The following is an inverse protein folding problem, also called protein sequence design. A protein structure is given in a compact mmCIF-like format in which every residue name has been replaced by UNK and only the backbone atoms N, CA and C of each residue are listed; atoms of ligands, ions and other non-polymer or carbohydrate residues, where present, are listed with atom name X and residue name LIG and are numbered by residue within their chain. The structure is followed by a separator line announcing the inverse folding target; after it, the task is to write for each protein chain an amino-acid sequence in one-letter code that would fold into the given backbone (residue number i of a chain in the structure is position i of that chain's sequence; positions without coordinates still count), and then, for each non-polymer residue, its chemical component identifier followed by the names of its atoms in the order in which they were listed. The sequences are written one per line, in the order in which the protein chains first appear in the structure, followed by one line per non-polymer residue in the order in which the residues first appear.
data_IF_341192214438
#
_entry.id   IF_341192214438
#
_cell.length_a   1.000
_cell.length_b   1.000
_cell.length_c   1.000
_cell.angle_alpha   90.00
_cell.angle_beta   90.00
_cell.angle_gamma   90.00
#
_symmetry.space_group_name_H-M   'P 1'
#
loop_
_entity.id
_entity.type
_entity.pdbx_description
1 polymer ?
#
# COMPACT_ATOMS: atom_id res chain seq x y z
N UNK A 1 52.10 22.79 69.77
CA UNK A 1 52.62 21.01 70.64
C UNK A 1 51.97 20.22 69.15
N UNK A 2 52.76 19.56 67.85
CA UNK A 2 53.26 18.61 68.33
C UNK A 2 51.88 17.60 68.41
N UNK A 3 51.84 16.62 67.21
CA UNK A 3 52.95 15.79 66.30
C UNK A 3 52.56 15.26 65.24
N UNK A 4 53.38 15.10 64.31
CA UNK A 4 53.36 14.35 62.90
C UNK A 4 53.05 12.61 63.01
N UNK A 5 52.27 12.59 62.06
CA UNK A 5 52.48 10.84 61.94
C UNK A 5 52.50 10.72 60.31
N UNK A 6 53.43 10.77 59.73
CA UNK A 6 53.46 10.14 58.46
C UNK A 6 53.33 8.39 58.29
N UNK A 7 52.44 7.82 57.23
CA UNK A 7 52.36 6.62 56.95
C UNK A 7 52.29 6.37 55.48
N UNK A 8 53.38 6.48 55.13
CA UNK A 8 53.30 5.97 53.47
C UNK A 8 52.42 4.78 53.08
N UNK A 9 51.64 4.56 52.67
CA UNK A 9 50.84 3.60 51.60
C UNK A 9 51.20 3.48 50.42
N UNK A 10 51.43 1.94 50.11
CA UNK A 10 51.97 2.00 49.11
C UNK A 10 51.24 1.45 47.41
N UNK A 11 51.59 2.34 46.49
CA UNK A 11 50.47 2.46 45.31
C UNK A 11 50.95 0.81 44.80
N UNK A 12 49.16 0.63 44.62
CA UNK A 12 48.66 -0.72 43.64
C UNK A 12 48.78 -0.51 42.64
N UNK A 13 49.67 -0.92 41.68
CA UNK A 13 49.56 -0.43 39.88
C UNK A 13 48.08 -1.79 39.79
N UNK A 14 46.66 -1.50 39.49
CA UNK A 14 45.74 -2.10 38.70
C UNK A 14 46.09 -2.20 37.26
N UNK A 15 46.41 -2.90 37.14
CA UNK A 15 46.55 -3.47 35.37
C UNK A 15 45.08 -3.45 34.66
N UNK A 16 45.26 -2.08 33.86
CA UNK A 16 43.36 -2.16 33.44
C UNK A 16 43.84 -3.25 32.01
N UNK A 17 42.87 -4.31 32.41
CA UNK A 17 42.53 -5.25 31.30
C UNK A 17 41.30 -4.91 30.25
N UNK A 18 41.67 -4.11 29.02
CA UNK A 18 40.73 -3.93 28.22
C UNK A 18 40.66 -4.90 27.77
N UNK A 19 39.28 -5.54 28.14
CA UNK A 19 38.76 -6.41 26.81
C UNK A 19 38.27 -5.87 25.60
N UNK A 20 38.91 -6.27 24.44
CA UNK A 20 37.77 -5.67 23.59
C UNK A 20 36.70 -7.09 22.59
N UNK A 21 35.50 -5.93 23.24
CA UNK A 21 34.36 -6.38 22.47
C UNK A 21 34.53 -6.12 21.00
N UNK A 22 35.06 -7.40 20.27
CA UNK A 22 34.74 -7.54 19.11
C UNK A 22 33.07 -7.84 18.96
N UNK A 23 32.50 -6.73 18.30
CA UNK A 23 31.12 -6.56 17.83
C UNK A 23 31.21 -7.36 16.42
N UNK A 24 31.02 -8.44 16.31
CA UNK A 24 30.80 -9.38 15.09
C UNK A 24 29.11 -8.92 14.26
N UNK A 25 29.56 -7.98 13.37
CA UNK A 25 28.18 -7.31 12.87
C UNK A 25 27.91 -8.45 12.00
N UNK A 26 27.08 -9.05 11.87
CA UNK A 26 26.47 -10.48 10.97
C UNK A 26 25.32 -8.78 9.93
N UNK A 27 25.99 -8.98 8.82
CA UNK A 27 25.60 -8.24 7.71
C UNK A 27 24.81 -9.28 7.24
N UNK A 28 23.01 -9.24 7.76
CA UNK A 28 22.52 -10.26 6.95
C UNK A 28 22.21 -9.50 5.57
N UNK A 29 22.93 -10.02 4.45
CA UNK A 29 22.62 -9.53 3.15
C UNK A 29 21.30 -10.17 3.11
N UNK A 30 20.12 -9.12 3.02
CA UNK A 30 19.04 -8.57 2.37
C UNK A 30 19.04 -9.69 1.01
N UNK A 31 18.67 -11.15 0.70
CA UNK A 31 18.52 -11.31 -0.79
C UNK A 31 17.62 -10.41 -1.06
N UNK A 32 18.12 -10.10 -2.47
CA UNK A 32 17.31 -9.60 -3.62
C UNK A 32 15.74 -10.23 -3.47
N UNK A 33 14.71 -9.67 -3.03
CA UNK A 33 13.04 -10.62 -3.04
C UNK A 33 13.40 -10.54 -4.44
N UNK A 34 13.06 -12.05 -4.85
CA UNK A 34 12.52 -12.28 -6.11
C UNK A 34 11.13 -11.68 -6.63
N UNK A 35 10.88 -11.26 -7.83
CA UNK A 35 9.95 -10.97 -8.19
C UNK A 35 9.24 -12.24 -8.33
N UNK A 36 7.83 -12.00 -7.49
CA UNK A 36 6.77 -13.14 -7.25
C UNK A 36 6.54 -13.43 -8.85
N UNK A 37 6.39 -14.62 -9.27
CA UNK A 37 6.04 -15.22 -10.65
C UNK A 37 5.01 -15.28 -10.01
N UNK A 38 3.80 -14.87 -10.07
CA UNK A 38 2.28 -14.71 -10.78
C UNK A 38 1.55 -15.66 -11.54
N UNK A 39 0.38 -16.36 -11.23
CA UNK A 39 0.17 -17.13 -12.56
C UNK A 39 -0.56 -16.36 -13.21
N UNK A 40 -0.46 -16.13 -14.74
CA UNK A 40 -1.71 -15.11 -15.81
C UNK A 40 -2.69 -15.54 -15.62
N UNK A 41 -2.78 -14.59 -15.32
CA UNK A 41 -4.87 -13.85 -15.29
C UNK A 41 -5.43 -14.29 -16.80
N UNK A 42 -6.67 -14.87 -16.49
CA UNK A 42 -7.80 -14.50 -17.82
C UNK A 42 -7.10 -14.99 -19.18
N UNK A 43 -6.26 -15.94 -19.17
CA UNK A 43 -5.21 -16.91 -20.03
C UNK A 43 -4.33 -15.61 -21.37
N UNK A 44 -4.44 -14.19 -20.24
CA UNK A 44 -3.56 -12.92 -21.34
C UNK A 44 -2.78 -12.82 -21.76
N UNK A 45 -2.03 -11.76 -22.47
CA UNK A 45 -0.47 -11.91 -22.47
C UNK A 45 -0.62 -10.81 -21.66
N UNK A 46 0.35 -10.60 -20.73
CA UNK A 46 0.70 -9.45 -19.85
C UNK A 46 1.97 -8.87 -19.96
N UNK A 47 2.15 -7.62 -20.30
CA UNK A 47 2.56 -6.27 -20.53
C UNK A 47 3.29 -5.80 -19.00
N UNK A 48 4.77 -6.09 -18.82
CA UNK A 48 5.10 -5.21 -17.98
C UNK A 48 6.09 -3.69 -18.28
N UNK A 49 6.12 -3.02 -17.13
CA UNK A 49 6.73 -2.04 -17.47
C UNK A 49 7.01 -1.44 -16.09
N UNK A 50 8.48 -1.64 -16.21
CA UNK A 50 9.38 -0.25 -14.61
C UNK A 50 9.13 1.08 -14.89
N UNK A 51 8.50 1.13 -15.80
CA UNK A 51 8.94 3.04 -16.28
C UNK A 51 7.09 3.28 -15.62
N UNK A 52 7.36 3.90 -14.78
CA UNK A 52 5.98 4.34 -14.06
C UNK A 52 5.11 5.42 -15.30
N UNK A 53 6.54 6.13 -15.50
CA UNK A 53 5.66 7.12 -16.65
C UNK A 53 5.52 6.69 -17.89
N UNK A 54 4.94 5.69 -18.26
CA UNK A 54 4.01 5.04 -19.32
C UNK A 54 2.61 4.66 -18.17
N UNK A 55 2.07 5.27 -17.66
CA UNK A 55 1.03 5.15 -16.81
C UNK A 55 0.68 6.97 -16.26
N UNK A 56 0.42 7.37 -17.31
CA UNK A 56 0.21 9.07 -16.87
C UNK A 56 -1.22 9.42 -16.09
N UNK A 57 -2.16 8.56 -16.06
CA UNK A 57 -3.35 8.66 -15.42
C UNK A 57 -3.00 8.38 -14.08
N UNK A 58 -2.29 7.12 -13.66
CA UNK A 58 -2.23 6.30 -12.79
C UNK A 58 -1.19 7.48 -11.67
N UNK A 59 -0.33 8.58 -12.41
CA UNK A 59 0.56 9.11 -11.63
C UNK A 59 -0.17 10.47 -11.29
N UNK A 60 -0.79 10.91 -12.42
CA UNK A 60 -2.06 12.09 -12.15
C UNK A 60 -2.95 12.18 -10.96
N UNK A 61 -3.29 11.02 -10.70
CA UNK A 61 -4.29 10.50 -9.93
C UNK A 61 -3.24 10.35 -8.52
N UNK A 62 -2.30 9.57 -8.21
CA UNK A 62 -1.73 9.74 -7.17
C UNK A 62 -1.21 11.34 -6.97
N UNK A 63 -0.77 11.94 -7.57
CA UNK A 63 -0.50 13.18 -7.64
C UNK A 63 -1.67 13.84 -6.61
N UNK A 64 -2.96 13.81 -7.10
CA UNK A 64 -4.31 14.42 -6.48
C UNK A 64 -4.45 13.65 -5.24
N UNK A 65 -4.12 12.25 -4.91
CA UNK A 65 -4.41 11.62 -4.24
C UNK A 65 -3.50 11.95 -2.61
N UNK A 66 -2.72 12.26 -2.85
CA UNK A 66 -1.36 12.69 -1.89
C UNK A 66 -1.84 14.15 -1.49
N UNK A 67 -2.31 15.38 -2.59
CA UNK A 67 -2.63 16.62 -2.33
C UNK A 67 -4.37 16.15 -1.52
N UNK A 68 -5.23 15.56 -2.17
CA UNK A 68 -6.42 15.07 -1.54
C UNK A 68 -6.07 14.97 0.10
N UNK A 69 -5.46 13.73 0.42
CA UNK A 69 -5.24 13.43 1.98
C UNK A 69 -5.19 15.25 2.85
N UNK A 70 -4.54 15.75 2.44
CA UNK A 70 -4.38 17.32 3.12
C UNK A 70 -5.77 17.90 3.15
N UNK A 71 -6.14 18.23 2.33
CA UNK A 71 -7.87 18.31 2.09
C UNK A 71 -9.11 18.12 2.92
N UNK A 72 -8.64 16.27 3.35
CA UNK A 72 -9.93 15.64 3.82
C UNK A 72 -9.15 15.39 5.66
N UNK A 73 -8.70 16.35 6.37
CA UNK A 73 -8.48 16.48 7.81
C UNK A 73 -9.81 17.37 8.30
N UNK A 74 -10.51 18.34 7.51
CA UNK A 74 -11.76 18.54 7.68
C UNK A 74 -13.03 17.35 7.55
N UNK A 75 -13.57 17.77 9.01
CA UNK A 75 -14.96 17.46 9.52
C UNK A 75 -16.15 17.06 8.42
N UNK A 76 -15.88 17.41 7.18
CA UNK A 76 -16.79 17.58 6.17
C UNK A 76 -16.26 16.64 5.12
N UNK A 77 -14.94 16.15 5.23
CA UNK A 77 -14.79 14.69 4.22
C UNK A 77 -15.04 13.48 4.67
N UNK A 78 -16.07 12.89 3.71
CA UNK A 78 -16.30 11.43 3.08
C UNK A 78 -15.26 10.42 3.81
N UNK A 79 -13.83 10.83 3.81
CA UNK A 79 -12.67 10.34 4.42
C UNK A 79 -12.98 9.88 5.94
N UNK A 80 -13.69 10.57 6.31
CA UNK A 80 -14.09 9.88 7.74
C UNK A 80 -14.51 8.49 7.83
N UNK A 81 -15.97 8.28 7.09
CA UNK A 81 -16.70 6.77 6.67
C UNK A 81 -15.24 5.43 6.54
N UNK A 82 -14.67 6.08 5.35
CA UNK A 82 -13.42 5.18 4.79
C UNK A 82 -13.10 4.65 5.74
N UNK A 83 -11.77 5.66 6.77
CA UNK A 83 -11.23 5.30 7.98
C UNK A 83 -11.94 4.59 9.06
N UNK A 84 -13.22 5.20 9.01
CA UNK A 84 -14.53 4.16 10.18
C UNK A 84 -13.59 2.32 9.29
N UNK A 85 -14.64 2.47 7.96
CA UNK A 85 -14.72 1.16 7.44
C UNK A 85 -13.19 0.31 7.83
N UNK A 86 -12.41 1.09 7.19
CA UNK A 86 -11.00 0.43 7.56
C UNK A 86 -10.37 -0.23 8.99
N UNK A 87 -11.21 0.80 9.87
CA UNK A 87 -10.51 0.37 11.04
C UNK A 87 -11.34 -0.74 11.51
N UNK A 88 -12.89 -0.67 10.80
CA UNK A 88 -13.79 -2.18 11.36
C UNK A 88 -13.29 -3.44 10.92
N UNK A 89 -12.08 -3.01 9.69
CA UNK A 89 -11.72 -4.38 8.91
C UNK A 89 -9.97 -4.56 9.27
N UNK A 90 -10.19 -4.02 9.95
CA UNK A 90 -8.71 -4.31 10.47
C UNK A 90 -8.58 -5.49 11.05
N UNK A 91 -7.55 -6.35 11.34
CA UNK A 91 -7.05 -7.32 12.13
C UNK A 91 -7.73 -8.73 11.34
N UNK A 92 -9.07 -8.59 10.65
CA UNK A 92 -10.15 -9.50 9.90
C UNK A 92 -8.93 -10.54 9.14
N UNK A 93 -9.07 -11.60 8.59
CA UNK A 93 -8.90 -12.48 7.77
C UNK A 93 -8.60 -11.98 6.50
N UNK A 94 -7.94 -12.07 5.62
CA UNK A 94 -7.77 -11.95 4.27
C UNK A 94 -9.05 -11.87 3.42
N UNK A 95 -9.90 -13.36 3.40
CA UNK A 95 -11.05 -13.60 2.58
C UNK A 95 -11.85 -12.42 3.23
N UNK A 96 -12.11 -12.90 4.12
CA UNK A 96 -13.07 -11.54 5.04
C UNK A 96 -13.06 -9.91 4.56
N UNK A 97 -11.86 -9.29 4.71
CA UNK A 97 -11.19 -8.34 4.22
C UNK A 97 -11.74 -8.08 2.70
N UNK A 98 -11.17 -9.19 1.61
CA UNK A 98 -11.46 -9.15 0.23
C UNK A 98 -13.29 -8.91 0.08
N UNK A 99 -13.31 -9.71 0.26
CA UNK A 99 -14.86 -10.03 0.28
C UNK A 99 -16.09 -8.67 0.97
N UNK A 100 -15.40 -7.96 1.91
CA UNK A 100 -16.47 -7.02 2.59
C UNK A 100 -15.50 -5.34 1.41
N UNK A 101 -14.67 -5.08 1.35
CA UNK A 101 -14.16 -4.40 1.17
C UNK A 101 -14.92 -4.15 -1.11
N UNK A 102 -14.77 -5.99 -1.15
CA UNK A 102 -15.41 -6.40 -3.13
C UNK A 102 -16.84 -5.72 -2.65
N UNK A 103 -17.86 -6.09 -1.80
CA UNK A 103 -19.29 -5.30 -1.50
C UNK A 103 -19.48 -4.30 -1.09
N UNK A 104 -18.67 -3.60 -0.52
CA UNK A 104 -19.08 -2.02 -0.03
C UNK A 104 -18.67 -1.16 -0.82
N UNK A 105 -17.33 -1.17 -1.85
CA UNK A 105 -17.68 -0.34 -3.03
C UNK A 105 -18.25 -0.55 -4.55
N UNK A 106 -18.17 -2.13 -4.64
CA UNK A 106 -19.93 -2.43 -5.38
C UNK A 106 -21.06 -2.07 -5.24
N UNK A 107 -21.58 -1.26 -3.89
CA UNK A 107 -22.73 -0.92 -3.88
C UNK A 107 -22.86 0.47 -3.85
N UNK A 108 -22.00 1.19 -4.62
CA UNK A 108 -21.81 2.86 -5.20
C UNK A 108 -22.10 2.42 -6.63
N UNK A 109 -22.64 3.73 -7.02
CA UNK A 109 -23.17 3.71 -8.55
C UNK A 109 -21.89 3.47 -9.53
N UNK A 110 -22.74 2.85 -10.58
CA UNK A 110 -21.62 3.06 -11.97
C UNK A 110 -22.16 4.31 -12.57
N UNK A 111 -20.94 4.75 -12.96
CA UNK A 111 -21.03 6.52 -12.77
C UNK A 111 -19.81 6.36 -14.34
N UNK A 112 -19.87 6.50 -15.84
CA UNK A 112 -18.87 6.78 -16.38
C UNK A 112 -18.61 8.32 -16.36
N UNK A 113 -17.10 8.16 -17.10
CA UNK A 113 -16.46 9.40 -16.70
C UNK A 113 -16.96 10.47 -17.39
N UNK A 114 -17.46 10.71 -18.65
CA UNK A 114 -17.88 11.64 -19.11
C UNK A 114 -18.84 12.23 -18.79
N UNK A 115 -19.77 11.77 -18.15
CA UNK A 115 -20.60 12.04 -17.27
C UNK A 115 -20.32 12.57 -15.48
N UNK A 116 -19.54 12.41 -15.35
CA UNK A 116 -19.10 12.87 -13.88
C UNK A 116 -18.15 13.44 -13.78
N UNK A 117 -16.89 13.79 -15.09
CA UNK A 117 -16.30 14.70 -15.33
C UNK A 117 -15.93 15.37 -16.51
N UNK A 118 -16.82 15.07 -17.40
CA UNK A 118 -16.82 15.61 -18.75
C UNK A 118 -15.62 15.30 -19.59
N UNK A 119 -14.61 14.27 -18.90
CA UNK A 119 -13.43 13.25 -19.55
C UNK A 119 -14.08 12.14 -19.93
N UNK A 120 -13.27 11.31 -21.28
CA UNK A 120 -13.84 10.36 -21.63
C UNK A 120 -12.78 9.07 -20.71
N UNK A 121 -11.96 8.95 -19.88
CA UNK A 121 -11.52 8.50 -19.06
C UNK A 121 -10.36 8.94 -17.98
N UNK A 122 -10.87 9.38 -16.54
CA UNK A 122 -10.26 10.39 -15.76
C UNK A 122 -10.39 9.35 -14.30
N UNK A 123 -9.03 9.02 -14.24
CA UNK A 123 -8.93 8.16 -13.20
C UNK A 123 -8.99 8.60 -11.67
N UNK A 124 -10.08 8.47 -10.89
CA UNK A 124 -10.64 9.39 -9.74
C UNK A 124 -9.68 8.59 -8.95
N UNK A 125 -9.72 9.65 -8.08
CA UNK A 125 -9.11 9.04 -6.19
C UNK A 125 -9.74 8.33 -5.42
N UNK A 126 -9.47 7.57 -4.44
CA UNK A 126 -10.29 7.03 -3.87
C UNK A 126 -11.47 8.08 -3.07
N UNK A 127 -10.96 9.45 -2.72
CA UNK A 127 -11.61 10.08 -2.07
C UNK A 127 -12.82 10.76 -3.03
N UNK A 128 -12.33 11.19 -4.16
CA UNK A 128 -13.79 11.33 -4.99
C UNK A 128 -14.59 10.79 -5.86
N UNK A 129 -14.12 9.51 -5.72
CA UNK A 129 -14.84 8.09 -5.48
C UNK A 129 -16.24 7.77 -4.73
N UNK A 130 -15.47 8.11 -3.78
CA UNK A 130 -16.44 8.01 -2.13
C UNK A 130 -17.21 9.13 -2.58
N UNK A 131 -16.91 10.13 -2.65
CA UNK A 131 -17.84 11.77 -3.32
C UNK A 131 -18.82 11.67 -4.43
N UNK A 132 -18.31 11.35 -5.94
CA UNK A 132 -18.74 11.40 -6.78
C UNK A 132 -19.12 9.88 -7.37
N UNK A 133 -19.28 8.66 -6.73
CA UNK A 133 -18.84 7.50 -7.58
C UNK A 133 -17.69 7.66 -8.77
N UNK A 134 -18.25 6.38 -9.29
CA UNK A 134 -17.17 6.34 -10.83
C UNK A 134 -17.61 4.66 -11.40
N UNK A 135 -16.31 5.05 -12.34
CA UNK A 135 -16.55 3.54 -13.77
C UNK A 135 -15.48 2.80 -12.98
N UNK A 136 -15.03 1.28 -14.38
CA UNK A 136 -14.14 0.38 -13.64
C UNK A 136 -12.71 0.45 -12.93
N UNK A 137 -12.40 1.64 -13.67
CA UNK A 137 -10.94 1.50 -12.68
C UNK A 137 -11.04 2.47 -11.61
N UNK A 138 -12.17 3.15 -11.30
CA UNK A 138 -12.15 3.93 -10.15
C UNK A 138 -12.56 2.86 -8.58
N UNK A 139 -13.41 2.08 -9.20
CA UNK A 139 -13.70 0.89 -8.39
C UNK A 139 -12.44 0.22 -8.37
N UNK A 140 -11.22 -0.03 -9.28
CA UNK A 140 -10.20 -0.94 -8.91
C UNK A 140 -9.14 -0.15 -8.25
N UNK A 141 -9.30 1.32 -8.39
CA UNK A 141 -8.14 1.76 -7.62
C UNK A 141 -8.88 2.14 -6.41
N UNK A 142 -9.79 2.27 -5.79
CA UNK A 142 -10.77 2.23 -4.73
C UNK A 142 -9.97 1.18 -3.65
N UNK A 143 -10.36 0.37 -4.43
CA UNK A 143 -10.39 -0.99 -3.65
C UNK A 143 -9.01 -1.33 -3.50
N UNK A 144 -7.88 -0.91 -4.11
CA UNK A 144 -6.63 -1.11 -3.62
C UNK A 144 -6.02 -0.49 -3.01
N UNK A 145 -6.30 0.86 -2.78
CA UNK A 145 -6.27 1.60 -1.25
C UNK A 145 -6.82 1.11 -0.03
N UNK A 146 -7.68 0.64 0.05
CA UNK A 146 -8.04 0.48 1.03
C UNK A 146 -8.10 -0.80 1.53
N UNK A 147 -7.72 -2.30 0.54
CA UNK A 147 -7.21 -2.98 1.08
C UNK A 147 -4.98 -2.90 1.38
N UNK A 148 -4.82 -1.84 0.07
CA UNK A 148 -3.15 -1.69 0.89
C UNK A 148 -2.98 -0.90 2.10
N UNK A 149 -4.52 -0.05 2.49
CA UNK A 149 -4.95 0.33 3.88
C UNK A 149 -4.74 -0.70 5.33
N UNK A 150 -5.53 -1.71 4.74
CA UNK A 150 -5.47 -2.89 5.70
C UNK A 150 -4.38 -3.62 5.68
N UNK A 151 -3.20 -3.66 5.26
CA UNK A 151 -1.89 -4.18 5.37
C UNK A 151 -1.68 -5.46 4.22
N UNK A 152 -2.48 -5.37 3.39
CA UNK A 152 -2.42 -6.43 2.05
C UNK A 152 -1.35 -6.13 1.45
N UNK A 153 -0.04 -6.92 1.16
CA UNK A 153 1.06 -6.58 0.32
C UNK A 153 0.84 -5.68 -1.06
N UNK A 154 1.93 -4.91 -1.33
CA UNK A 154 1.09 -3.79 -2.57
C UNK A 154 1.69 -5.29 -3.99
N UNK A 155 2.83 -5.93 -3.77
CA UNK A 155 2.90 -7.21 -4.42
C UNK A 155 2.19 -7.96 -4.85
N UNK A 156 1.39 -8.45 -4.01
CA UNK A 156 -0.11 -9.51 -3.82
C UNK A 156 -1.26 -8.73 -4.82
N UNK A 157 -1.33 -7.32 -5.06
CA UNK A 157 -2.77 -6.43 -6.04
C UNK A 157 -1.88 -6.15 -7.17
N UNK A 158 -2.67 -6.14 -8.19
CA UNK A 158 -2.72 -5.41 -9.63
C UNK A 158 -3.83 -5.13 -9.80
N UNK A 159 -4.10 -3.16 -10.14
CA UNK A 159 -4.76 -2.60 -11.47
C UNK A 159 -4.58 -3.04 -12.78
N UNK A 160 -5.59 -3.78 -13.34
CA UNK A 160 -5.42 -4.59 -14.46
C UNK A 160 -6.51 -3.67 -15.36
N UNK A 161 -5.89 -3.14 -16.27
CA UNK A 161 -6.59 -2.72 -17.43
C UNK A 161 -6.47 -3.25 -18.56
N UNK A 162 -7.81 -4.00 -18.86
CA UNK A 162 -7.85 -5.06 -20.24
C UNK A 162 -9.07 -4.58 -20.96
N UNK A 163 -9.04 -5.76 -22.36
CA UNK A 163 -9.67 -5.40 -23.12
C UNK A 163 -11.09 -6.62 -23.23
N UNK A 164 -12.20 -5.81 -22.77
CA UNK A 164 -12.99 -7.15 -22.93
C UNK A 164 -13.42 -7.74 -24.66
N UNK A 165 -13.03 -8.87 -24.85
CA UNK A 165 -13.32 -8.88 -26.21
C UNK A 165 -14.58 -9.30 -26.73
N UNK A 166 -15.48 -9.43 -25.59
CA UNK A 166 -17.47 -9.96 -25.90
C UNK A 166 -17.75 -8.69 -25.99
N UNK A 167 -17.95 -7.42 -25.09
CA UNK A 167 -17.78 -6.17 -25.17
C UNK A 167 -17.63 -5.44 -26.06
N UNK A 168 -16.22 -5.78 -26.48
CA UNK A 168 -15.28 -4.52 -27.04
C UNK A 168 -15.24 -3.22 -26.44
N UNK A 169 -14.93 -3.51 -25.18
CA UNK A 169 -15.00 -2.28 -24.39
C UNK A 169 -13.84 -2.20 -23.14
N UNK A 170 -12.64 -1.55 -22.89
CA UNK A 170 -11.73 -0.92 -21.94
C UNK A 170 -12.21 -1.31 -20.54
N UNK A 171 -12.03 -2.24 -19.76
CA UNK A 171 -12.30 -1.72 -18.55
C UNK A 171 -10.83 -2.39 -17.35
N UNK A 172 -11.23 -2.22 -16.33
CA UNK A 172 -10.43 -2.13 -15.28
C UNK A 172 -11.02 -2.91 -13.84
N UNK A 173 -10.20 -3.80 -13.17
CA UNK A 173 -10.45 -4.97 -12.84
C UNK A 173 -9.64 -4.64 -11.49
N UNK A 174 -9.46 -5.01 -10.11
CA UNK A 174 -8.61 -4.99 -9.32
C UNK A 174 -8.36 -6.53 -8.89
N UNK A 175 -7.14 -7.08 -9.34
CA UNK A 175 -6.92 -8.61 -9.11
C UNK A 175 -5.95 -8.15 -7.51
N UNK A 176 -6.18 -9.50 -6.50
CA UNK A 176 -5.50 -9.66 -5.78
C UNK A 176 -4.76 -11.22 -5.40
N UNK A 177 -3.54 -11.66 -4.86
CA UNK A 177 -3.49 -12.57 -5.26
C UNK A 177 -3.62 -13.31 -3.79
N UNK A 178 -3.91 -14.89 -3.61
CA UNK A 178 -4.08 -15.09 -2.21
C UNK A 178 -3.22 -16.45 -2.26
N UNK A 179 -2.25 -16.27 -2.28
CA UNK A 179 -0.69 -17.67 -2.58
C UNK A 179 -0.65 -17.32 -3.69
N UNK A 180 -0.95 -18.31 -4.50
CA UNK A 180 -1.00 -18.62 -5.92
C UNK A 180 -1.96 -18.24 -6.93
N UNK A 181 -3.26 -18.45 -6.08
CA UNK A 181 -4.66 -17.97 -6.37
C UNK A 181 -4.78 -16.71 -6.59
N UNK A 182 -5.26 -16.22 -7.87
CA UNK A 182 -5.59 -14.41 -7.76
C UNK A 182 -7.28 -14.62 -8.01
N UNK A 183 -7.55 -13.77 -7.12
CA UNK A 183 -8.83 -13.23 -7.01
C UNK A 183 -9.10 -12.03 -7.53
N UNK A 184 -10.17 -11.88 -8.56
CA UNK A 184 -10.28 -10.39 -9.31
C UNK A 184 -11.81 -9.62 -8.36
N UNK A 185 -12.06 -8.23 -7.95
CA UNK A 185 -12.43 -7.79 -7.26
C UNK A 185 -13.25 -6.69 -8.35
#
# INVERSE_FOLDING_TARGET
MEHRGRRLCAAQRLGRMTMAVGALVLLLGAAPAEARKYPKIFGSIELFSTKTTRFPKWLGMLDRFQGGAKLCESATCTAKGWKEFIAELQGQDLNTQLKEVNRAFNAHRYILDIKNWGEEDYWATPYQFLKKHGDCEDYAISKYFTLKALGVPVEDMRVVALQDQNLNLGHAVLVVYVGDQPMTL
#
